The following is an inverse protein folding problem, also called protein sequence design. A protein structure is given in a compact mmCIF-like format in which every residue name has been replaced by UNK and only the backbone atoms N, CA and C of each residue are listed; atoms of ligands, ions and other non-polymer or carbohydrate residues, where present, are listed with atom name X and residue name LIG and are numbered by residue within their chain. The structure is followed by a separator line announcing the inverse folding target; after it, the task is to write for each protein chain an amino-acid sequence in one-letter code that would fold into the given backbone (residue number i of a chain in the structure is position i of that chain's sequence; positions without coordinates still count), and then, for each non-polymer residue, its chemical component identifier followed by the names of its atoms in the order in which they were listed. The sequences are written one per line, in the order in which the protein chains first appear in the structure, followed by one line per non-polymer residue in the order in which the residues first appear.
data_IF_249141864517
#
_entry.id   IF_249141864517
#
_cell.length_a   1.000
_cell.length_b   1.000
_cell.length_c   1.000
_cell.angle_alpha   90.00
_cell.angle_beta   90.00
_cell.angle_gamma   90.00
#
_symmetry.space_group_name_H-M   'P 1'
#
loop_
_entity.id
_entity.type
_entity.pdbx_description
1 polymer ?
#
# COMPACT_ATOMS: atom_id res chain seq x y z
N UNK A 1 -5.03 11.42 -18.26
CA UNK A 1 -4.37 10.47 -16.43
C UNK A 1 -4.95 10.22 -15.26
N UNK A 2 -6.04 9.44 -15.21
CA UNK A 2 -6.56 9.67 -13.70
C UNK A 2 -6.65 8.38 -12.65
N UNK A 3 -6.47 9.37 -11.65
CA UNK A 3 -6.34 8.46 -10.45
C UNK A 3 -7.59 7.10 -10.30
N UNK A 4 -7.32 6.09 -9.95
CA UNK A 4 -8.21 5.18 -9.88
C UNK A 4 -8.73 5.83 -8.30
N UNK A 5 -10.00 5.93 -8.04
CA UNK A 5 -10.52 6.64 -6.91
C UNK A 5 -10.78 4.85 -5.61
N UNK A 6 -9.98 4.37 -5.06
CA UNK A 6 -9.81 3.18 -3.89
C UNK A 6 -10.01 4.14 -2.62
N UNK A 7 -11.24 4.86 -2.58
CA UNK A 7 -11.90 5.01 -0.58
C UNK A 7 -12.90 4.94 -1.07
N UNK A 8 -14.02 3.79 -0.49
CA UNK A 8 -15.16 3.35 -0.20
C UNK A 8 -15.50 2.51 0.16
N UNK A 9 -15.65 2.30 1.92
CA UNK A 9 -16.53 0.99 2.45
C UNK A 9 -16.00 0.02 3.00
N UNK A 10 -15.96 0.04 4.31
CA UNK A 10 -15.63 -1.39 5.25
C UNK A 10 -16.21 -1.13 6.89
N UNK A 11 -17.35 -1.84 7.16
CA UNK A 11 -18.26 -1.37 8.31
C UNK A 11 -17.57 -3.03 9.16
N UNK A 12 -17.52 -2.66 10.07
CA UNK A 12 -18.03 -3.99 11.11
C UNK A 12 -17.73 -5.67 10.29
N UNK A 13 -16.68 -6.36 11.25
CA UNK A 13 -17.51 -7.27 12.21
C UNK A 13 -15.75 -7.54 13.02
N UNK A 14 -15.74 -8.07 14.42
CA UNK A 14 -14.81 -8.99 15.02
C UNK A 14 -14.83 -10.14 15.29
N UNK A 15 -14.30 -11.01 15.13
CA UNK A 15 -13.66 -11.91 16.77
C UNK A 15 -12.08 -12.39 16.17
N UNK A 16 -11.37 -13.16 17.39
CA UNK A 16 -11.39 -12.25 18.55
C UNK A 16 -10.08 -13.64 19.45
N UNK A 17 -8.60 -12.94 19.22
CA UNK A 17 -7.81 -13.95 20.10
C UNK A 17 -6.44 -12.75 20.83
N UNK A 18 -5.64 -13.50 21.89
CA UNK A 18 -5.49 -11.62 22.48
C UNK A 18 -4.17 -10.94 21.94
N UNK A 19 -4.76 -9.96 20.98
CA UNK A 19 -3.23 -9.23 20.72
C UNK A 19 -3.71 -7.81 21.21
N UNK A 20 -2.89 -6.78 21.52
CA UNK A 20 -2.78 -5.11 21.37
C UNK A 20 -3.98 -4.67 22.17
N UNK A 21 -5.82 -4.75 21.10
CA UNK A 21 -6.85 -4.40 21.42
C UNK A 21 -6.70 -3.82 22.90
N UNK A 22 -6.17 -4.53 23.91
CA UNK A 22 -5.99 -3.97 25.56
C UNK A 22 -6.23 -3.15 25.82
N UNK A 23 -4.98 -2.21 25.10
CA UNK A 23 -4.13 -1.11 25.49
C UNK A 23 -5.16 -0.28 24.69
N UNK A 24 -5.60 -0.04 23.26
CA UNK A 24 -6.44 0.42 22.73
C UNK A 24 -8.32 0.78 23.62
N UNK A 25 -8.14 -0.39 24.53
CA UNK A 25 -9.16 -0.22 24.97
C UNK A 25 -10.21 0.94 26.03
N UNK A 26 -8.83 1.37 26.66
CA UNK A 26 -8.87 2.34 27.71
C UNK A 26 -9.15 3.63 27.10
N UNK A 27 -9.37 4.03 25.68
CA UNK A 27 -9.58 5.24 24.61
C UNK A 27 -10.68 5.06 24.11
N UNK A 28 -11.12 3.89 23.79
CA UNK A 28 -12.53 4.18 22.67
C UNK A 28 -13.58 4.57 23.29
N UNK A 29 -13.64 5.74 23.98
CA UNK A 29 -14.50 6.67 24.58
C UNK A 29 -14.38 8.04 24.32
N UNK A 30 -13.52 9.24 23.44
CA UNK A 30 -13.50 10.41 22.74
C UNK A 30 -13.17 10.65 21.21
N UNK A 31 -13.99 11.01 20.20
CA UNK A 31 -13.86 12.03 19.27
C UNK A 31 -13.53 11.24 17.69
N UNK A 32 -14.37 10.69 17.43
CA UNK A 32 -14.33 9.90 15.82
C UNK A 32 -13.85 10.96 14.74
N UNK A 33 -14.17 12.42 14.90
CA UNK A 33 -13.42 13.71 13.82
C UNK A 33 -12.02 13.78 13.86
N UNK A 34 -11.31 13.78 15.03
CA UNK A 34 -10.03 14.38 15.35
C UNK A 34 -9.20 12.91 14.87
N UNK A 35 -9.91 11.87 14.79
CA UNK A 35 -8.98 10.92 14.01
C UNK A 35 -9.35 11.30 12.84
N UNK A 36 -10.29 11.08 12.18
CA UNK A 36 -10.71 11.32 11.04
C UNK A 36 -9.74 12.30 10.01
N UNK A 37 -9.38 13.43 11.02
CA UNK A 37 -8.73 14.56 10.37
C UNK A 37 -7.51 14.50 10.81
N UNK A 38 -6.96 13.55 11.43
CA UNK A 38 -5.76 13.06 11.12
C UNK A 38 -5.08 12.30 9.92
N UNK A 39 -5.88 11.13 9.57
CA UNK A 39 -5.58 10.33 8.36
C UNK A 39 -5.91 11.18 7.48
N UNK A 40 -7.20 12.10 6.85
CA UNK A 40 -7.34 12.35 5.95
C UNK A 40 -6.25 13.83 5.85
N UNK A 41 -5.59 14.45 6.67
CA UNK A 41 -4.24 15.17 6.86
C UNK A 41 -2.72 14.37 6.03
N UNK A 42 -2.65 13.15 6.87
CA UNK A 42 -1.57 12.39 6.87
C UNK A 42 -1.48 11.95 5.41
N UNK A 43 -3.03 11.40 4.53
CA UNK A 43 -3.49 11.07 3.46
C UNK A 43 -2.59 12.44 2.36
N UNK A 44 -2.91 13.89 2.79
CA UNK A 44 -3.01 15.09 2.00
C UNK A 44 -1.16 15.07 2.18
N UNK A 45 -0.22 14.85 3.19
CA UNK A 45 1.21 14.52 3.35
C UNK A 45 1.75 13.57 1.67
N UNK A 46 1.35 12.39 2.24
CA UNK A 46 1.72 11.20 1.41
C UNK A 46 1.41 12.02 0.16
N UNK A 47 -0.10 12.28 -0.50
CA UNK A 47 -0.33 12.35 -1.70
C UNK A 47 0.71 13.71 -2.51
N UNK A 48 1.56 14.65 -1.58
CA UNK A 48 2.12 15.71 -2.30
C UNK A 48 3.66 15.20 -1.48
N UNK A 49 4.05 14.04 -1.44
CA UNK A 49 5.46 13.93 -1.73
C UNK A 49 6.02 14.19 -0.23
N UNK A 50 6.09 15.09 0.99
CA UNK A 50 6.41 15.18 1.51
C UNK A 50 6.20 14.67 2.88
N UNK A 51 7.88 15.05 4.18
CA UNK A 51 7.81 14.26 5.09
C UNK A 51 7.11 14.33 5.87
N UNK A 52 6.80 13.05 6.37
CA UNK A 52 5.96 12.91 7.37
C UNK A 52 6.16 14.36 8.50
N UNK A 53 7.37 14.39 8.57
CA UNK A 53 7.57 15.91 9.61
C UNK A 53 7.09 17.08 9.28
N UNK A 54 6.48 17.13 7.98
CA UNK A 54 4.92 18.60 7.69
C UNK A 54 4.17 18.39 8.86
N UNK A 55 3.79 17.22 8.66
CA UNK A 55 2.50 17.27 10.18
C UNK A 55 2.87 17.99 11.49
N UNK A 56 3.89 17.98 11.87
CA UNK A 56 4.43 18.58 13.45
C UNK A 56 5.09 19.85 12.86
N UNK A 57 5.65 20.22 11.66
CA UNK A 57 6.49 21.53 11.52
C UNK A 57 5.52 22.85 11.07
N UNK A 58 4.87 22.22 10.61
CA UNK A 58 4.48 23.06 9.45
C UNK A 58 2.18 23.02 9.77
N UNK A 59 1.93 21.94 9.82
CA UNK A 59 0.57 21.63 9.81
C UNK A 59 -0.69 21.99 11.40
N UNK A 60 0.76 21.55 12.22
CA UNK A 60 0.11 21.80 13.57
C UNK A 60 0.42 23.32 14.00
N UNK A 61 1.61 24.06 13.68
CA UNK A 61 1.54 25.55 14.01
C UNK A 61 0.58 25.89 13.21
N UNK A 62 0.25 26.17 11.93
CA UNK A 62 -1.04 26.72 10.97
C UNK A 62 -2.26 26.68 11.88
N UNK A 63 -2.75 25.41 12.47
CA UNK A 63 -3.73 25.07 12.73
C UNK A 63 -4.10 25.53 14.44
N UNK A 64 -2.72 25.78 15.06
CA UNK A 64 -2.60 26.46 16.38
C UNK A 64 -2.64 28.11 15.72
N UNK A 65 -2.35 28.76 14.90
CA UNK A 65 -2.45 30.08 14.57
C UNK A 65 -3.91 30.47 13.99
N UNK A 66 -4.56 29.59 13.10
CA UNK A 66 -5.75 30.12 13.26
C UNK A 66 -7.27 29.88 13.70
N UNK A 67 -6.55 28.59 15.00
CA UNK A 67 -7.97 28.89 16.15
C UNK A 67 -7.47 29.78 17.05
N UNK A 68 -6.24 30.32 17.06
CA UNK A 68 -5.96 31.69 18.22
C UNK A 68 -6.67 33.20 17.65
N UNK A 69 -6.00 32.82 16.32
CA UNK A 69 -6.30 34.07 15.67
C UNK A 69 -7.82 34.80 14.76
N UNK A 70 -8.25 33.64 14.46
CA UNK A 70 -9.85 33.67 13.30
C UNK A 70 -10.69 33.09 14.11
N UNK A 71 -10.31 32.24 15.23
CA UNK A 71 -11.71 32.03 15.92
C UNK A 71 -11.59 32.27 17.21
N UNK A 72 -10.43 32.82 18.34
CA UNK A 72 -10.14 33.52 19.18
C UNK A 72 -10.75 31.68 20.16
N UNK A 73 -10.16 30.99 20.07
CA UNK A 73 -10.85 29.94 21.05
C UNK A 73 -9.12 29.24 21.94
N UNK A 74 -9.41 28.20 22.81
CA UNK A 74 -8.36 27.77 23.15
C UNK A 74 -8.02 26.31 22.66
N UNK A 75 -6.30 26.78 22.08
CA UNK A 75 -6.27 25.89 21.03
C UNK A 75 -5.98 23.99 21.86
N UNK A 76 -5.56 24.08 22.74
CA UNK A 76 -5.47 22.69 23.91
C UNK A 76 -6.27 21.65 23.96
N UNK A 77 -7.58 21.75 23.37
CA UNK A 77 -8.31 20.87 23.10
C UNK A 77 -8.42 20.88 21.72
N UNK A 78 -8.08 21.58 20.59
CA UNK A 78 -8.60 20.63 19.42
C UNK A 78 -7.27 20.23 19.24
N UNK A 79 -6.29 20.44 19.32
CA UNK A 79 -4.70 19.95 18.72
C UNK A 79 -4.68 18.38 19.69
N UNK A 80 -5.32 18.46 20.88
CA UNK A 80 -5.12 17.30 21.89
C UNK A 80 -5.62 15.64 21.04
N UNK A 81 -6.79 16.61 19.92
CA UNK A 81 -8.62 15.34 19.51
C UNK A 81 -6.96 15.03 18.03
N UNK A 82 -6.38 16.02 17.58
CA UNK A 82 -6.12 15.71 16.02
C UNK A 82 -4.68 15.16 16.18
N UNK A 83 -3.95 13.39 16.51
CA UNK A 83 -3.37 13.37 16.79
C UNK A 83 -1.94 14.03 15.51
N UNK A 84 -1.12 14.59 14.98
CA UNK A 84 0.42 14.83 13.69
C UNK A 84 1.25 14.75 14.70
N UNK A 85 1.69 14.27 15.22
CA UNK A 85 2.82 13.83 15.79
C UNK A 85 3.87 13.39 14.48
N UNK A 86 4.99 13.50 14.47
CA UNK A 86 5.57 12.43 13.46
C UNK A 86 5.59 11.25 13.55
N UNK A 87 5.67 10.44 14.46
CA UNK A 87 5.28 9.41 14.64
C UNK A 87 3.49 8.58 14.18
N UNK A 88 2.68 9.60 14.78
CA UNK A 88 1.00 9.60 14.01
C UNK A 88 1.33 9.70 12.38
N UNK A 89 2.09 10.34 11.98
CA UNK A 89 1.61 10.25 10.63
C UNK A 89 2.23 9.78 9.91
N UNK A 90 3.41 9.07 10.19
CA UNK A 90 4.09 7.54 9.83
C UNK A 90 3.45 6.21 9.56
N UNK A 91 2.65 6.47 11.05
CA UNK A 91 1.74 5.04 12.01
C UNK A 91 0.31 5.38 10.49
N UNK A 92 -0.35 6.46 9.96
CA UNK A 92 -1.20 6.91 9.51
C UNK A 92 -1.17 6.20 8.06
N UNK A 93 0.37 6.68 7.83
CA UNK A 93 1.12 6.11 5.89
C UNK A 93 0.76 4.55 6.37
N UNK A 94 1.86 4.32 7.15
CA UNK A 94 2.07 2.50 7.13
C UNK A 94 0.63 1.40 7.39
N UNK A 95 -0.40 1.74 7.89
CA UNK A 95 -2.21 1.76 8.68
C UNK A 95 -2.78 1.69 6.82
N UNK A 96 -2.50 3.04 6.19
CA UNK A 96 -3.23 3.24 4.76
C UNK A 96 -2.23 2.49 4.02
N UNK A 97 -1.17 2.05 3.87
CA UNK A 97 -0.75 1.15 2.88
C UNK A 97 -0.60 -0.21 3.10
N UNK A 98 -0.87 -0.46 3.92
CA UNK A 98 -0.91 -2.22 4.65
C UNK A 98 -2.84 -2.32 3.82
N UNK A 99 -3.92 -0.98 4.17
CA UNK A 99 -4.90 -1.48 4.11
C UNK A 99 -5.09 -1.61 2.39
N UNK A 100 -4.77 -0.68 1.37
CA UNK A 100 -4.30 -0.73 -0.30
C UNK A 100 -3.87 -2.51 -0.71
N UNK A 101 -2.56 -2.44 0.19
CA UNK A 101 -1.94 -3.83 0.10
C UNK A 101 -2.20 -5.02 0.14
N UNK A 102 -3.86 -4.93 1.28
CA UNK A 102 -4.76 -6.28 1.43
C UNK A 102 -6.17 -6.05 0.35
N UNK A 103 -6.15 -4.93 0.27
CA UNK A 103 -7.94 -4.97 -0.51
C UNK A 103 -6.99 -4.94 -2.18
N UNK A 104 -5.53 -5.03 -2.66
CA UNK A 104 -5.35 -5.33 -3.83
C UNK A 104 -5.02 -7.22 -3.97
N UNK A 105 -4.75 -7.47 -2.62
CA UNK A 105 -4.16 -8.97 -2.67
C UNK A 105 -5.84 -9.90 -2.82
N UNK A 106 -6.94 -8.68 -1.60
CA UNK A 106 -7.81 -9.86 -1.84
C UNK A 106 -8.85 -9.57 -3.50
N UNK A 107 -8.55 -8.56 -4.33
CA UNK A 107 -8.70 -8.68 -5.69
C UNK A 107 -8.03 -9.48 -6.49
N UNK A 108 -6.88 -9.86 -6.45
CA UNK A 108 -5.46 -10.69 -7.12
C UNK A 108 -6.50 -12.21 -6.42
N UNK A 109 -6.74 -12.61 -5.84
CA UNK A 109 -6.98 -13.61 -5.03
C UNK A 109 -8.18 -14.53 -5.90
N UNK A 110 -9.49 -13.47 -6.34
CA UNK A 110 -10.74 -14.04 -7.03
C UNK A 110 -10.49 -13.55 -8.78
N UNK A 111 -9.98 -12.16 -8.90
CA UNK A 111 -9.89 -11.83 -10.32
C UNK A 111 -8.85 -12.37 -10.66
N UNK A 112 -9.10 -11.97 -12.87
CA UNK A 112 -7.87 -12.04 -13.32
C UNK A 112 -6.62 -11.03 -13.83
N UNK A 113 -5.80 -11.40 -13.73
CA UNK A 113 -4.90 -10.59 -14.25
C UNK A 113 -3.28 -10.40 -14.96
N UNK A 114 -3.23 -9.34 -15.16
CA UNK A 114 -1.72 -9.77 -15.75
C UNK A 114 -0.49 -9.19 -14.72
N UNK A 115 0.36 -9.52 -15.32
CA UNK A 115 1.99 -9.28 -14.12
C UNK A 115 2.83 -8.76 -14.98
N UNK A 116 3.57 -7.58 -15.05
CA UNK A 116 5.08 -7.10 -15.11
C UNK A 116 6.17 -6.96 -13.79
N UNK A 117 7.07 -8.00 -14.50
CA UNK A 117 8.29 -7.88 -13.50
C UNK A 117 9.50 -6.82 -13.99
N UNK A 118 9.93 -6.27 -13.33
CA UNK A 118 10.80 -4.83 -13.57
C UNK A 118 12.18 -5.36 -12.88
N UNK A 119 13.36 -5.25 -13.75
CA UNK A 119 14.41 -5.39 -12.57
C UNK A 119 15.15 -3.61 -12.51
N UNK A 120 15.20 -3.30 -11.29
CA UNK A 120 15.77 -1.49 -10.81
C UNK A 120 16.80 -1.61 -9.90
N UNK A 121 18.14 -1.24 -10.29
CA UNK A 121 19.11 -1.03 -9.61
C UNK A 121 19.06 -0.19 -8.74
N UNK A 122 19.00 -0.32 -7.36
CA UNK A 122 19.22 0.76 -6.32
C UNK A 122 21.19 1.64 -5.97
N UNK A 123 21.19 2.96 -5.72
CA UNK A 123 22.52 3.30 -5.85
C UNK A 123 23.37 2.72 -4.71
N UNK A 124 23.14 1.85 -4.15
CA UNK A 124 23.86 0.68 -3.11
C UNK A 124 24.07 -0.32 -3.95
N UNK A 125 23.61 -0.68 -5.51
CA UNK A 125 24.14 -1.80 -6.07
C UNK A 125 23.37 -2.96 -5.98
N UNK A 126 22.23 -3.24 -4.83
CA UNK A 126 21.38 -3.88 -4.48
C UNK A 126 20.52 -3.87 -6.00
N UNK A 127 20.12 -5.17 -6.38
CA UNK A 127 18.97 -5.40 -7.55
C UNK A 127 17.41 -5.76 -6.71
N UNK A 128 16.89 -4.65 -7.43
CA UNK A 128 15.19 -4.48 -6.60
C UNK A 128 14.34 -4.93 -7.74
N UNK A 129 13.53 -5.92 -7.27
CA UNK A 129 12.51 -6.76 -8.48
C UNK A 129 11.11 -5.84 -7.64
N UNK A 130 10.48 -5.04 -8.99
CA UNK A 130 9.64 -4.46 -8.53
C UNK A 130 8.42 -5.44 -9.42
N UNK A 131 7.09 -5.17 -9.14
CA UNK A 131 5.97 -5.98 -9.55
C UNK A 131 4.81 -5.08 -9.91
N UNK A 132 4.55 -5.52 -10.90
CA UNK A 132 3.48 -4.63 -11.30
C UNK A 132 2.33 -5.23 -11.93
N UNK A 133 0.98 -5.15 -11.05
CA UNK A 133 -0.32 -5.97 -11.75
C UNK A 133 -0.92 -4.93 -12.57
N UNK A 134 -1.66 -5.67 -13.41
CA UNK A 134 -2.66 -5.06 -14.73
C UNK A 134 -3.79 -5.80 -14.80
N UNK A 135 -5.19 -5.49 -14.55
CA UNK A 135 -6.18 -6.13 -14.29
C UNK A 135 -7.57 -5.14 -14.87
N UNK A 136 -8.73 -5.38 -14.67
CA UNK A 136 -9.47 -4.62 -14.74
C UNK A 136 -10.87 -4.72 -13.93
N UNK A 137 -10.90 -3.17 -13.51
CA UNK A 137 -12.16 -2.95 -12.09
C UNK A 137 -12.93 -1.52 -12.69
N UNK A 138 -13.95 -1.95 -12.64
CA UNK A 138 -15.47 -0.94 -12.93
C UNK A 138 -14.71 -0.62 -14.15
N UNK A 139 -14.90 -1.34 -15.47
CA UNK A 139 -14.45 -1.29 -16.49
C UNK A 139 -13.17 -0.63 -17.05
N UNK A 140 -12.50 -0.05 -16.06
CA UNK A 140 -11.16 0.23 -16.49
C UNK A 140 -9.81 -0.54 -16.05
N UNK A 141 -9.05 -0.42 -16.77
CA UNK A 141 -7.58 -0.98 -17.02
C UNK A 141 -7.13 -0.18 -15.62
N UNK A 142 -6.52 -1.00 -14.71
CA UNK A 142 -6.15 -0.34 -13.66
C UNK A 142 -4.57 -1.00 -13.77
N UNK A 143 -3.82 -0.43 -13.34
CA UNK A 143 -1.87 -0.87 -13.02
C UNK A 143 -1.72 -0.42 -11.48
N UNK A 144 -1.31 -1.10 -11.05
CA UNK A 144 -0.87 -0.88 -9.23
C UNK A 144 0.30 -1.87 -9.20
N UNK A 145 1.60 -1.36 -8.13
CA UNK A 145 2.59 -1.59 -7.72
C UNK A 145 2.27 -2.97 -6.87
N UNK A 146 2.55 -4.33 -7.04
CA UNK A 146 1.98 -5.42 -6.03
C UNK A 146 3.52 -5.36 -5.09
N UNK A 147 4.20 -5.56 -5.07
CA UNK A 147 5.44 -5.30 -4.20
C UNK A 147 6.96 -5.06 -4.85
N UNK A 148 7.82 -4.73 -3.77
CA UNK A 148 9.09 -4.46 -4.45
C UNK A 148 10.07 -5.03 -3.19
N UNK A 149 10.66 -6.22 -4.12
CA UNK A 149 11.62 -6.99 -3.34
C UNK A 149 13.16 -7.14 -3.47
N UNK A 150 14.40 -7.36 -2.68
CA UNK A 150 15.55 -7.37 -3.10
C UNK A 150 15.68 -8.69 -3.98
N UNK A 151 16.73 -8.65 -4.96
CA UNK A 151 17.17 -9.89 -5.55
C UNK A 151 18.25 -10.21 -4.67
N UNK A 152 18.56 -11.79 -4.08
CA UNK A 152 19.87 -12.44 -3.63
C UNK A 152 20.66 -12.40 -5.06
N UNK A 153 21.38 -11.28 -5.00
CA UNK A 153 22.60 -11.50 -5.89
C UNK A 153 22.64 -12.12 -7.18
N UNK A 154 22.31 -12.91 -7.58
CA UNK A 154 21.56 -13.76 -9.09
C UNK A 154 20.67 -12.81 -9.50
N UNK A 155 20.92 -12.52 -11.17
CA UNK A 155 19.60 -11.91 -11.69
C UNK A 155 18.86 -12.93 -12.69
N UNK A 156 18.82 -14.26 -11.95
CA UNK A 156 18.44 -15.57 -13.01
C UNK A 156 16.84 -15.54 -13.19
N UNK A 157 16.43 -15.69 -14.17
CA UNK A 157 14.95 -16.00 -14.30
C UNK A 157 14.29 -16.52 -12.91
N UNK A 158 15.26 -18.20 -12.74
CA UNK A 158 14.77 -18.67 -11.64
C UNK A 158 14.67 -17.98 -10.10
N UNK A 159 14.80 -17.17 -9.45
CA UNK A 159 15.03 -16.18 -8.56
C UNK A 159 14.12 -15.36 -8.82
N UNK A 160 13.91 -14.87 -9.81
CA UNK A 160 12.72 -13.82 -10.57
C UNK A 160 11.20 -14.60 -10.11
N UNK A 161 11.15 -15.45 -10.38
CA UNK A 161 9.93 -16.81 -10.42
C UNK A 161 9.44 -17.01 -8.69
N UNK A 162 10.66 -17.85 -7.83
CA UNK A 162 10.86 -17.94 -6.63
C UNK A 162 10.31 -16.59 -5.80
N UNK A 163 10.75 -15.71 -6.38
CA UNK A 163 10.59 -14.52 -5.73
C UNK A 163 8.79 -14.23 -5.58
N UNK A 164 8.35 -14.01 -6.59
CA UNK A 164 6.93 -13.79 -7.10
C UNK A 164 6.09 -15.49 -6.52
N UNK A 165 6.54 -16.50 -6.99
CA UNK A 165 5.92 -17.49 -6.06
C UNK A 165 5.92 -17.77 -4.61
N UNK A 166 6.86 -17.16 -4.04
CA UNK A 166 6.66 -16.85 -2.70
C UNK A 166 6.06 -15.90 -2.09
N UNK A 167 5.60 -14.52 -2.62
CA UNK A 167 5.09 -13.75 -2.18
C UNK A 167 3.65 -13.92 -2.71
N UNK A 168 3.60 -14.76 -4.18
CA UNK A 168 1.38 -15.09 -3.97
C UNK A 168 1.42 -16.46 -2.95
N UNK A 169 1.97 -16.91 -2.53
CA UNK A 169 2.03 -17.98 -1.67
C UNK A 169 1.73 -17.33 0.03
N UNK A 170 2.57 -16.16 0.45
CA UNK A 170 2.44 -15.74 1.51
C UNK A 170 0.87 -14.98 1.67
N UNK A 171 0.82 -14.23 0.14
CA UNK A 171 -0.77 -13.12 0.18
C UNK A 171 -1.89 -14.12 -0.18
N UNK A 172 -1.60 -15.72 -0.53
CA UNK A 172 -2.43 -16.52 -0.81
C UNK A 172 -3.21 -16.32 -2.26
N UNK A 173 -2.50 -15.88 -3.19
CA UNK A 173 -2.72 -15.51 -4.66
C UNK A 173 -2.77 -16.15 -5.25
N UNK A 174 -3.62 -17.10 -5.84
CA UNK A 174 -3.37 -18.19 -6.94
C UNK A 174 -2.82 -18.05 -7.87
N UNK A 175 -1.74 -18.20 -8.55
CA UNK A 175 -0.72 -18.72 -9.68
C UNK A 175 -1.85 -18.63 -10.94
N UNK A 176 -2.89 -19.20 -10.88
CA UNK A 176 -3.68 -19.46 -11.90
C UNK A 176 -4.40 -18.54 -12.75
N UNK A 177 -4.45 -17.26 -11.74
CA UNK A 177 -5.26 -15.88 -11.68
C UNK A 177 -4.27 -15.32 -12.90
N UNK A 178 -3.25 -15.46 -12.79
CA UNK A 178 -2.44 -14.54 -13.71
C UNK A 178 -2.54 -15.15 -15.11
N UNK A 179 -2.91 -14.22 -16.11
CA UNK A 179 -2.90 -14.39 -17.09
C UNK A 179 -1.92 -14.64 -18.47
N UNK A 180 -0.93 -13.61 -17.85
CA UNK A 180 0.12 -13.45 -18.86
C UNK A 180 1.08 -12.71 -17.94
N UNK A 181 2.51 -12.92 -18.42
CA UNK A 181 3.55 -12.25 -17.28
C UNK A 181 4.67 -11.42 -18.42
N UNK A 182 4.66 -10.29 -18.27
CA UNK A 182 6.02 -9.32 -18.97
C UNK A 182 7.18 -9.43 -18.27
N UNK A 183 8.07 -9.31 -18.58
CA UNK A 183 9.83 -9.37 -17.55
C UNK A 183 10.35 -8.21 -18.36
N UNK A 184 10.87 -7.46 -18.10
CA UNK A 184 11.62 -6.16 -18.66
C UNK A 184 13.04 -6.06 -17.93
N UNK A 185 13.87 -6.06 -18.42
CA UNK A 185 15.41 -5.84 -17.97
C UNK A 185 16.25 -6.67 -17.38
N UNK A 186 15.33 -7.96 -17.23
CA UNK A 186 16.38 -9.71 -17.17
C UNK A 186 16.59 -10.55 -17.98
N UNK A 187 18.42 -10.24 -17.90
CA UNK A 187 18.78 -10.81 -19.06
C UNK A 187 18.86 -12.56 -19.29
N UNK A 188 18.48 -13.30 -18.46
CA UNK A 188 18.15 -14.42 -17.87
C UNK A 188 16.76 -15.19 -18.38
N UNK A 189 16.20 -13.88 -18.85
CA UNK A 189 14.55 -14.91 -19.05
C UNK A 189 14.30 -14.98 -20.78
N UNK A 190 15.33 -14.69 -21.37
CA UNK A 190 15.23 -15.09 -23.20
C UNK A 190 15.11 -16.51 -23.93
N UNK A 191 14.47 -17.39 -22.41
CA UNK A 191 15.04 -18.71 -23.07
C UNK A 191 13.67 -19.70 -23.23
N UNK A 192 12.65 -18.68 -22.85
CA UNK A 192 11.11 -19.94 -22.42
C UNK A 192 10.29 -19.63 -23.46
N UNK A 193 10.29 -20.16 -24.69
CA UNK A 193 9.05 -20.40 -25.65
C UNK A 193 8.33 -21.13 -25.46
N UNK A 194 6.73 -21.22 -24.08
CA UNK A 194 6.22 -21.01 -23.84
C UNK A 194 4.65 -21.39 -25.15
N UNK A 195 5.02 -22.67 -25.81
CA UNK A 195 3.68 -23.47 -26.89
C UNK A 195 3.27 -23.93 -26.56
N UNK A 196 2.13 -24.10 -26.39
CA UNK A 196 0.65 -24.33 -25.66
C UNK A 196 0.78 -26.24 -26.21
N UNK A 197 1.23 -27.07 -25.69
CA UNK A 197 1.21 -28.68 -26.04
C UNK A 197 -0.61 -28.71 -26.53
N UNK A 198 -1.12 -28.94 -27.56
CA UNK A 198 -2.19 -28.81 -28.26
C UNK A 198 -2.48 -30.81 -27.51
N UNK A 199 -3.43 -31.01 -26.89
CA UNK A 199 -3.68 -32.37 -26.64
C UNK A 199 -4.26 -32.73 -27.88
N UNK A 200 -4.10 -33.96 -28.66
CA UNK A 200 -5.25 -34.34 -29.79
C UNK A 200 -6.03 -35.43 -28.82
N UNK A 201 -7.42 -35.50 -29.59
CA UNK A 201 -7.67 -36.60 -29.18
C UNK A 201 -8.47 -37.06 -30.10
#
# INVERSE_FOLDING_TARGET
MTKCSLFSRSEKKHNAQPSVSKLFSLSVKQDDDGLRASYNISLLIAQTDKPHTTGETLILPAIKEVITTVLHKPVADVIRKIPLTNSSVQIRSDEMAENIEESLCNHLKTGKFSIQLDESTLPTNEALLLSYVRFIKDEKICQELLFGRNLETDTKGETVFKTLEKFCNEKEIPLKNIISAAIDGVPAMTGCHIVPKKQNS
#
